data_IF_596083943037
#
_entry.id   IF_596083943037
#
_cell.length_a   1.000
_cell.length_b   1.000
_cell.length_c   1.000
_cell.angle_alpha   90.00
_cell.angle_beta   90.00
_cell.angle_gamma   90.00
#
_symmetry.space_group_name_H-M   'P 1'
#
loop_
_entity.id
_entity.type
_entity.pdbx_description
1 polymer ?
#
# COMPACT_ATOMS: atom_id res chain seq x y z
N UNK A 1 -21.32 -6.49 -13.19
CA UNK A 1 -20.03 -6.82 -12.71
C UNK A 1 -19.83 -6.82 -11.37
N UNK A 2 -20.56 -5.66 -10.46
CA UNK A 2 -20.66 -6.49 -9.26
C UNK A 2 -20.98 -7.54 -8.48
N UNK A 3 -21.93 -7.69 -9.23
CA UNK A 3 -22.59 -9.14 -9.03
C UNK A 3 -21.70 -10.51 -9.04
N UNK A 4 -21.06 -10.55 -10.44
CA UNK A 4 -20.07 -11.24 -10.78
C UNK A 4 -18.39 -11.62 -9.84
N UNK A 5 -18.32 -10.04 -9.35
CA UNK A 5 -17.12 -10.32 -8.04
C UNK A 5 -17.64 -10.78 -6.72
N UNK A 6 -18.69 -10.36 -6.43
CA UNK A 6 -19.34 -10.92 -5.27
C UNK A 6 -19.39 -12.80 -5.62
N UNK A 7 -19.35 -13.34 -6.79
CA UNK A 7 -19.28 -14.94 -6.87
C UNK A 7 -17.80 -15.29 -7.15
N UNK A 8 -16.85 -14.45 -6.65
CA UNK A 8 -15.59 -15.22 -6.80
C UNK A 8 -14.89 -15.12 -5.10
N UNK A 9 -15.83 -15.56 -4.53
CA UNK A 9 -15.32 -15.98 -3.23
C UNK A 9 -15.01 -17.12 -3.12
N UNK A 10 -13.46 -17.42 -2.59
CA UNK A 10 -13.25 -19.06 -2.42
C UNK A 10 -14.21 -19.53 -1.34
N UNK A 11 -14.21 -20.71 -2.31
CA UNK A 11 -14.41 -21.89 -1.11
C UNK A 11 -14.14 -22.40 -0.26
N UNK A 12 -14.10 -22.48 0.95
CA UNK A 12 -13.05 -22.84 1.89
C UNK A 12 -12.49 -24.47 1.97
N UNK A 13 -13.73 -25.00 0.94
CA UNK A 13 -13.21 -26.61 0.80
C UNK A 13 -11.93 -26.78 -0.60
N UNK A 14 -12.31 -25.83 -0.96
CA UNK A 14 -11.78 -26.08 -2.42
C UNK A 14 -9.44 -25.29 -2.28
N UNK A 15 -8.93 -26.29 -2.04
CA UNK A 15 -7.40 -26.16 -2.29
C UNK A 15 -7.31 -25.22 -3.54
N UNK A 16 -7.01 -24.41 -3.18
CA UNK A 16 -6.55 -23.00 -4.63
C UNK A 16 -4.87 -23.05 -5.14
N UNK A 17 -4.25 -23.75 -5.08
CA UNK A 17 -2.82 -23.82 -5.51
C UNK A 17 -1.81 -22.56 -6.21
N UNK A 18 -2.58 -21.82 -6.78
CA UNK A 18 -2.53 -20.75 -7.54
C UNK A 18 -2.36 -19.30 -6.94
N UNK A 19 -3.48 -19.35 -6.00
CA UNK A 19 -3.78 -18.01 -4.80
C UNK A 19 -2.69 -17.96 -4.04
N UNK A 20 -2.70 -16.72 -4.06
CA UNK A 20 -1.53 -16.09 -2.57
C UNK A 20 -2.23 -15.57 -1.46
N UNK A 21 -1.82 -15.22 -0.65
CA UNK A 21 -2.40 -14.49 0.75
C UNK A 21 -1.52 -12.64 0.48
N UNK A 22 -2.46 -11.78 1.41
CA UNK A 22 -1.90 -10.39 1.21
C UNK A 22 -0.25 -10.29 1.73
N UNK A 23 -0.62 -11.20 2.91
CA UNK A 23 1.34 -11.04 3.71
C UNK A 23 2.21 -11.71 3.65
N UNK A 24 2.15 -12.96 2.05
CA UNK A 24 3.12 -13.14 1.33
C UNK A 24 3.89 -12.63 0.55
N UNK A 25 3.23 -11.06 0.19
CA UNK A 25 3.67 -10.27 -0.90
C UNK A 25 4.85 -9.38 -0.75
N UNK A 26 4.92 -8.99 0.50
CA UNK A 26 5.92 -8.29 0.94
C UNK A 26 7.69 -8.40 1.03
N UNK A 27 7.41 -10.12 1.05
CA UNK A 27 8.30 -10.14 1.70
C UNK A 27 9.07 -11.77 0.49
N UNK A 28 8.29 -11.91 -0.80
CA UNK A 28 7.64 -12.40 -1.77
C UNK A 28 8.03 -14.11 -1.48
N UNK A 29 7.72 -14.61 -0.68
CA UNK A 29 7.18 -15.98 0.02
C UNK A 29 6.98 -16.66 -1.53
N UNK A 30 5.93 -16.32 -1.71
CA UNK A 30 5.46 -17.21 -3.00
C UNK A 30 5.63 -16.56 -4.42
N UNK A 31 5.72 -17.45 -5.59
CA UNK A 31 5.70 -16.99 -6.85
C UNK A 31 4.60 -17.55 -7.59
N UNK A 32 4.12 -17.55 -8.64
CA UNK A 32 3.07 -17.71 -9.25
C UNK A 32 3.77 -19.03 -10.94
N UNK A 33 2.89 -20.20 -11.20
CA UNK A 33 3.16 -20.63 -12.14
C UNK A 33 2.25 -20.51 -13.03
N UNK A 34 2.92 -19.70 -14.33
CA UNK A 34 1.45 -19.23 -15.18
C UNK A 34 1.60 -20.40 -16.45
N UNK A 35 2.31 -21.61 -16.71
CA UNK A 35 2.14 -22.42 -17.59
C UNK A 35 2.15 -23.68 -16.89
N UNK A 36 2.09 -24.68 -17.60
CA UNK A 36 2.00 -26.30 -16.89
C UNK A 36 3.23 -26.64 -17.23
N UNK A 37 3.43 -27.74 -15.88
CA UNK A 37 5.43 -27.94 -15.48
C UNK A 37 5.18 -29.34 -16.05
N UNK A 38 4.89 -29.98 -17.40
CA UNK A 38 5.40 -30.60 -17.78
C UNK A 38 6.48 -30.39 -18.71
N UNK A 39 7.55 -31.79 -19.46
CA UNK A 39 8.45 -31.44 -19.32
C UNK A 39 8.69 -31.07 -21.06
N UNK A 40 7.73 -30.81 -21.53
CA UNK A 40 7.71 -30.53 -22.74
C UNK A 40 7.30 -28.92 -23.36
N UNK A 41 7.14 -28.60 -22.40
CA UNK A 41 6.54 -27.30 -22.31
C UNK A 41 7.90 -26.42 -21.66
N UNK A 42 7.92 -24.95 -21.91
CA UNK A 42 8.84 -23.88 -21.75
C UNK A 42 8.12 -23.51 -20.91
N UNK A 43 8.68 -23.38 -19.21
CA UNK A 43 8.25 -23.64 -18.17
C UNK A 43 8.40 -21.60 -17.68
N UNK A 44 7.54 -20.88 -17.43
CA UNK A 44 7.42 -19.28 -17.10
C UNK A 44 7.00 -19.19 -15.24
N UNK A 45 7.60 -19.21 -14.63
CA UNK A 45 7.43 -18.79 -13.11
C UNK A 45 7.85 -17.07 -13.10
N UNK A 46 6.61 -16.82 -12.67
CA UNK A 46 6.18 -15.29 -11.79
C UNK A 46 6.78 -14.85 -10.83
N UNK A 47 8.06 -14.42 -10.39
CA UNK A 47 8.65 -14.33 -9.32
C UNK A 47 9.33 -12.60 -9.85
N UNK A 48 9.25 -11.62 -9.11
CA UNK A 48 10.00 -10.35 -8.70
C UNK A 48 10.97 -10.63 -8.50
N UNK A 49 11.71 -9.63 -8.76
CA UNK A 49 13.50 -9.23 -8.40
C UNK A 49 13.39 -9.53 -6.97
N UNK A 50 14.27 -9.60 -5.57
CA UNK A 50 13.91 -9.47 -5.06
C UNK A 50 14.64 -8.46 -4.31
N UNK A 51 15.60 -7.98 -4.33
CA UNK A 51 16.39 -6.64 -4.22
C UNK A 51 15.60 -5.55 -4.61
N UNK A 52 14.55 -5.30 -5.48
CA UNK A 52 13.73 -4.43 -5.90
C UNK A 52 12.62 -4.12 -5.18
N UNK A 53 12.08 -5.35 -4.67
CA UNK A 53 10.77 -6.32 -3.89
C UNK A 53 10.84 -5.53 -2.83
N UNK A 54 12.26 -5.85 -1.98
CA UNK A 54 12.13 -5.63 -0.39
C UNK A 54 12.71 -4.28 -0.56
N UNK A 55 13.59 -3.80 -1.51
CA UNK A 55 13.48 -2.43 -1.40
C UNK A 55 12.33 -1.46 -1.62
N UNK A 56 11.64 -1.37 -2.29
CA UNK A 56 9.98 -0.74 -2.30
C UNK A 56 9.55 -1.03 -1.03
N UNK A 57 9.06 -2.42 -1.18
CA UNK A 57 8.57 -2.92 0.53
C UNK A 57 9.27 -2.31 1.66
N UNK A 58 10.64 -2.15 2.01
CA UNK A 58 11.12 -1.18 2.66
C UNK A 58 10.81 0.22 2.54
N UNK A 59 10.93 0.88 1.66
CA UNK A 59 10.89 1.92 1.38
C UNK A 59 9.46 2.45 1.71
N UNK A 60 8.32 1.46 1.31
CA UNK A 60 6.83 2.09 1.97
C UNK A 60 7.20 2.04 3.88
N UNK A 61 7.80 1.42 4.47
CA UNK A 61 7.65 1.44 5.81
C UNK A 61 8.62 2.47 7.16
N UNK A 62 9.53 2.88 5.32
CA UNK A 62 10.02 4.23 5.92
C UNK A 62 9.83 5.39 6.06
N UNK A 63 8.98 5.57 4.33
CA UNK A 63 8.18 6.15 4.13
C UNK A 63 7.11 6.49 5.27
N UNK A 64 5.94 5.28 5.39
CA UNK A 64 4.90 5.65 6.61
C UNK A 64 5.62 6.42 8.11
N UNK A 65 7.33 5.64 8.50
CA UNK A 65 7.25 5.70 9.75
C UNK A 65 7.52 7.36 9.60
N UNK A 66 8.32 7.86 8.46
CA UNK A 66 8.67 8.94 8.63
C UNK A 66 7.69 10.25 8.38
N UNK A 67 6.02 9.71 8.32
CA UNK A 67 5.29 10.49 7.68
C UNK A 67 4.71 10.38 9.51
N UNK A 68 4.69 9.28 9.78
CA UNK A 68 4.07 9.04 11.47
C UNK A 68 4.93 10.09 12.17
N UNK A 69 6.23 10.06 12.03
CA UNK A 69 7.48 11.56 12.85
C UNK A 69 6.62 12.80 12.73
N UNK A 70 6.71 12.70 11.07
CA UNK A 70 6.64 14.55 10.95
C UNK A 70 5.00 14.95 11.22
N UNK A 71 3.85 14.01 11.22
CA UNK A 71 2.55 14.06 11.62
C UNK A 71 2.72 14.83 13.13
N UNK A 72 3.23 13.99 13.65
CA UNK A 72 3.46 14.54 15.29
C UNK A 72 4.20 15.57 15.77
N UNK A 73 5.20 15.57 15.09
CA UNK A 73 6.21 16.79 14.97
C UNK A 73 5.11 18.18 14.75
N UNK A 74 4.57 18.26 13.65
CA UNK A 74 3.26 19.12 13.54
C UNK A 74 2.47 19.43 14.31
N UNK A 75 1.73 18.35 15.12
CA UNK A 75 0.68 18.64 16.24
C UNK A 75 1.78 18.96 17.48
N UNK A 76 2.83 19.22 17.46
CA UNK A 76 3.88 19.81 18.18
C UNK A 76 4.39 21.13 18.22
N UNK A 77 3.53 21.37 17.01
CA UNK A 77 4.09 22.76 16.38
C UNK A 77 5.38 22.89 15.91
N UNK A 78 6.08 22.45 15.99
CA UNK A 78 7.60 22.32 15.68
C UNK A 78 7.34 22.52 14.01
N UNK A 79 8.49 23.60 13.73
CA UNK A 79 8.85 24.44 12.59
C UNK A 79 10.01 23.76 11.50
N UNK A 80 9.88 22.53 11.23
CA UNK A 80 10.95 21.86 10.34
C UNK A 80 11.25 22.06 9.37
N UNK A 81 10.06 22.78 8.50
CA UNK A 81 10.10 23.30 7.19
C UNK A 81 10.43 24.67 7.10
N UNK A 82 11.20 25.20 6.07
CA UNK A 82 12.18 26.76 5.60
C UNK A 82 11.21 26.93 5.63
N UNK A 83 10.62 29.06 5.86
CA UNK A 83 9.81 30.00 5.92
C UNK A 83 9.15 30.10 4.59
N UNK A 84 9.38 29.00 3.70
CA UNK A 84 8.56 29.68 2.13
C UNK A 84 7.68 28.44 1.68
N UNK A 85 7.49 26.96 2.47
CA UNK A 85 6.04 26.04 2.65
C UNK A 85 5.66 25.93 4.01
N UNK A 86 4.70 25.83 3.96
CA UNK A 86 4.28 25.20 5.10
C UNK A 86 3.81 23.78 5.33
N UNK A 87 3.68 23.36 6.21
CA UNK A 87 3.64 21.79 6.45
C UNK A 87 2.26 20.98 5.95
N UNK A 88 1.07 22.37 6.15
CA UNK A 88 0.31 22.05 5.88
C UNK A 88 0.44 21.66 4.10
N UNK A 89 0.92 22.47 3.34
CA UNK A 89 1.39 22.81 1.99
C UNK A 89 1.96 21.56 1.49
N UNK A 90 3.15 20.93 2.19
CA UNK A 90 3.93 19.66 2.10
C UNK A 90 3.47 18.92 1.95
N UNK A 91 2.42 18.37 3.03
CA UNK A 91 1.29 17.40 3.68
C UNK A 91 0.37 17.13 2.31
N UNK A 92 -0.32 18.05 1.93
CA UNK A 92 -1.66 17.70 1.20
C UNK A 92 -1.28 18.63 -0.32
N UNK A 93 -0.63 19.27 -0.58
CA UNK A 93 -0.08 19.84 -2.05
C UNK A 93 -1.22 20.66 -2.48
N UNK A 94 -1.10 22.06 -2.93
CA UNK A 94 -1.99 22.37 -3.34
C UNK A 94 -2.94 22.29 -4.49
N UNK A 95 -2.71 21.60 -5.06
CA UNK A 95 -3.88 20.88 -5.78
C UNK A 95 -4.55 19.36 -5.23
N UNK A 96 -4.30 18.55 -4.30
CA UNK A 96 -4.66 17.60 -3.56
C UNK A 96 -6.22 18.10 -2.70
N UNK A 97 -5.25 19.33 -1.93
CA UNK A 97 -7.00 20.00 -1.27
C UNK A 97 -7.58 20.22 -2.00
N UNK A 98 -7.19 20.96 -3.42
CA UNK A 98 -8.44 21.81 -4.26
C UNK A 98 -9.16 20.27 -4.88
N UNK A 99 -8.76 19.30 -4.86
CA UNK A 99 -9.73 18.16 -5.28
C UNK A 99 -10.38 17.55 -3.99
N UNK A 100 -9.64 17.34 -2.87
CA UNK A 100 -10.36 16.71 -1.56
C UNK A 100 -10.27 16.82 -0.94
N UNK A 101 -10.41 18.23 -0.67
CA UNK A 101 -9.97 19.41 0.79
C UNK A 101 -11.09 19.06 1.50
N UNK A 102 -12.28 19.57 1.21
CA UNK A 102 -13.62 18.71 2.27
C UNK A 102 -13.78 17.19 2.95
N UNK A 103 -13.41 16.33 2.26
CA UNK A 103 -13.82 15.16 2.55
C UNK A 103 -12.56 14.74 3.53
N UNK A 104 -11.50 14.74 2.88
CA UNK A 104 -9.95 14.56 3.58
C UNK A 104 -10.35 14.61 5.25
N UNK A 105 -10.19 16.10 5.28
CA UNK A 105 -10.24 16.96 6.82
C UNK A 105 -10.98 16.13 7.40
N UNK A 106 -12.10 15.54 6.94
CA UNK A 106 -13.41 15.44 7.75
C UNK A 106 -12.57 13.90 8.54
N UNK A 107 -12.42 12.84 7.20
CA UNK A 107 -11.96 11.85 7.86
C UNK A 107 -10.70 11.55 9.06
N UNK A 108 -9.67 12.27 8.72
CA UNK A 108 -8.83 12.18 9.71
C UNK A 108 -9.05 12.98 10.81
N UNK A 109 -10.23 14.11 11.08
CA UNK A 109 -10.05 14.37 12.48
C UNK A 109 -11.33 13.61 13.12
N UNK A 110 -12.60 12.89 12.71
CA UNK A 110 -12.86 11.94 13.09
C UNK A 110 -12.05 10.66 13.44
N UNK A 111 -10.83 10.17 12.93
CA UNK A 111 -10.23 9.47 13.47
C UNK A 111 -9.28 9.41 14.45
N UNK A 112 -8.86 10.99 14.93
CA UNK A 112 -8.39 11.23 15.75
C UNK A 112 -9.79 11.34 16.90
N UNK A 113 -10.48 11.81 16.90
CA UNK A 113 -11.50 12.06 18.20
C UNK A 113 -12.47 10.78 18.76
N UNK A 114 -12.18 9.39 17.51
CA UNK A 114 -12.40 8.19 17.98
C UNK A 114 -11.65 7.36 19.02
N UNK A 115 -10.31 7.74 19.49
CA UNK A 115 -9.38 7.24 20.02
C UNK A 115 -9.05 8.09 21.03
#
# INVERSE_FOLDING_TARGET
MWTSNNALVPDPDKEDILSSNPPEWPVLAVGLRMCSWADDVVKFYLLGNPVVWWSGTASLGVFLSLLAVYVVRIQRKIRDLSQGRSAHDWLWGDRVVEEYGNSLRVWILVGMVLA
#
